data_IF_521745316278
#
_entry.id   IF_521745316278
#
_cell.length_a   1.000
_cell.length_b   1.000
_cell.length_c   1.000
_cell.angle_alpha   90.00
_cell.angle_beta   90.00
_cell.angle_gamma   90.00
#
_symmetry.space_group_name_H-M   'P 1'
#
loop_
_entity.id
_entity.type
_entity.pdbx_description
1 polymer ?
#
# COMPACT_ATOMS: atom_id res chain seq x y z
N UNK A 1 16.08 30.45 -22.05
CA UNK A 1 16.32 29.09 -21.74
C UNK A 1 15.09 28.03 -21.28
N UNK A 2 14.52 27.73 -22.66
CA UNK A 2 13.91 26.73 -21.94
C UNK A 2 14.21 25.45 -21.10
N UNK A 3 13.18 25.25 -20.31
CA UNK A 3 13.80 24.34 -19.19
C UNK A 3 13.16 22.43 -20.21
N UNK A 4 14.27 21.90 -19.80
CA UNK A 4 14.35 21.02 -20.32
C UNK A 4 13.09 19.89 -19.78
N UNK A 5 12.34 19.86 -18.69
CA UNK A 5 10.95 19.65 -18.44
C UNK A 5 10.23 20.31 -18.71
N UNK A 6 10.33 21.71 -19.73
CA UNK A 6 8.92 22.51 -20.29
C UNK A 6 9.01 21.89 -21.50
N UNK A 7 10.67 21.27 -22.08
CA UNK A 7 10.40 20.78 -23.53
C UNK A 7 9.41 19.21 -23.30
N UNK A 8 9.82 18.08 -22.50
CA UNK A 8 9.34 16.94 -22.14
C UNK A 8 7.17 17.21 -21.89
N UNK A 9 7.06 18.01 -21.02
CA UNK A 9 5.87 18.36 -20.86
C UNK A 9 5.13 18.84 -22.07
N UNK A 10 5.61 19.38 -23.07
CA UNK A 10 4.84 20.35 -24.32
C UNK A 10 4.93 18.99 -25.17
N UNK A 11 5.84 17.92 -25.18
CA UNK A 11 6.11 17.19 -25.90
C UNK A 11 5.18 15.86 -25.83
N UNK A 12 4.99 15.58 -24.28
CA UNK A 12 3.39 14.62 -23.82
C UNK A 12 2.21 15.59 -23.97
N UNK A 13 2.03 16.42 -24.31
CA UNK A 13 0.98 17.50 -24.41
C UNK A 13 0.55 17.80 -26.06
N UNK A 14 1.35 17.37 -27.08
CA UNK A 14 1.27 17.93 -27.83
C UNK A 14 0.21 18.01 -28.79
N UNK A 15 -0.44 18.91 -29.21
CA UNK A 15 -1.95 18.60 -29.90
C UNK A 15 -2.05 17.29 -31.19
N UNK A 16 -0.70 17.32 -32.38
CA UNK A 16 -1.02 16.51 -32.70
C UNK A 16 -1.07 14.66 -32.41
N UNK A 17 -1.00 14.37 -31.39
CA UNK A 17 -1.13 13.28 -30.62
C UNK A 17 -2.26 12.95 -30.38
N UNK A 18 -2.86 12.29 -31.05
CA UNK A 18 -4.66 11.10 -30.99
C UNK A 18 -4.66 10.98 -29.86
N UNK A 19 -3.80 10.03 -29.12
CA UNK A 19 -4.37 9.59 -27.82
C UNK A 19 -2.80 10.01 -26.56
N UNK A 20 -3.46 9.78 -25.41
CA UNK A 20 -2.18 10.13 -24.80
C UNK A 20 -0.75 8.92 -24.82
N UNK A 21 0.04 9.26 -25.04
CA UNK A 21 1.70 9.15 -24.98
C UNK A 21 2.32 8.37 -23.48
N UNK A 22 2.14 7.05 -23.55
CA UNK A 22 2.22 6.65 -21.79
C UNK A 22 4.09 6.70 -21.91
N UNK A 23 4.76 6.08 -23.01
CA UNK A 23 6.19 6.33 -22.77
C UNK A 23 6.50 7.81 -22.61
N UNK A 24 6.16 8.16 -23.58
CA UNK A 24 6.17 10.14 -23.14
C UNK A 24 6.20 10.27 -21.22
N UNK A 25 4.96 9.91 -21.05
CA UNK A 25 4.92 10.24 -19.99
C UNK A 25 5.59 10.02 -18.63
N UNK A 26 6.14 8.28 -19.41
CA UNK A 26 6.85 7.53 -18.19
C UNK A 26 8.76 8.57 -18.30
N UNK A 27 8.52 9.23 -19.92
CA UNK A 27 9.96 9.77 -19.52
C UNK A 27 9.88 11.37 -18.91
N UNK A 28 8.63 11.59 -18.37
CA UNK A 28 8.25 12.60 -17.64
C UNK A 28 8.99 12.04 -16.42
N UNK A 29 8.33 11.18 -16.23
CA UNK A 29 8.29 10.61 -14.35
C UNK A 29 9.53 10.90 -14.07
N UNK A 30 10.51 9.19 -15.27
CA UNK A 30 11.94 9.59 -15.00
C UNK A 30 12.41 10.49 -14.64
N UNK A 31 12.34 11.87 -15.32
CA UNK A 31 13.08 12.80 -15.16
C UNK A 31 13.02 13.61 -13.82
N UNK A 32 11.54 13.68 -13.45
CA UNK A 32 11.37 14.21 -12.10
C UNK A 32 12.02 13.18 -11.26
N UNK A 33 11.41 11.86 -10.79
CA UNK A 33 12.61 11.07 -10.38
C UNK A 33 13.68 11.40 -10.18
N UNK A 34 14.61 11.25 -11.16
CA UNK A 34 15.90 11.65 -11.08
C UNK A 34 16.29 12.96 -10.66
N UNK A 35 15.88 13.83 -11.50
CA UNK A 35 16.18 15.43 -11.04
C UNK A 35 16.02 15.53 -9.35
N UNK A 36 14.73 15.51 -8.99
CA UNK A 36 14.25 16.04 -7.79
C UNK A 36 14.35 17.16 -7.54
N UNK A 37 14.44 17.40 -6.51
CA UNK A 37 14.43 18.65 -5.62
C UNK A 37 12.86 19.64 -6.34
N UNK A 38 13.12 20.85 -6.61
CA UNK A 38 11.90 21.83 -6.87
C UNK A 38 11.37 20.85 -8.49
N UNK A 39 11.90 19.83 -8.86
CA UNK A 39 10.97 19.47 -10.29
C UNK A 39 9.60 19.06 -9.93
N UNK A 40 9.10 18.47 -9.27
CA UNK A 40 7.80 17.94 -9.34
C UNK A 40 6.76 19.02 -8.44
N UNK A 41 7.75 19.98 -8.46
CA UNK A 41 6.53 21.30 -7.76
C UNK A 41 6.92 21.98 -9.41
N UNK A 42 7.47 22.37 -9.96
CA UNK A 42 7.92 23.28 -11.57
C UNK A 42 6.96 22.25 -12.25
N UNK A 43 6.78 20.95 -12.83
CA UNK A 43 6.07 20.22 -13.53
C UNK A 43 4.61 19.79 -13.04
N UNK A 44 3.67 19.78 -12.10
CA UNK A 44 2.88 20.26 -11.07
C UNK A 44 2.30 21.10 -11.70
N UNK A 45 2.90 21.98 -11.76
CA UNK A 45 2.36 23.83 -11.74
C UNK A 45 2.64 23.75 -13.34
N UNK A 46 3.57 23.35 -14.37
CA UNK A 46 3.23 23.11 -15.78
C UNK A 46 2.30 23.00 -16.50
N UNK A 47 1.73 21.35 -15.76
CA UNK A 47 0.93 20.64 -16.19
C UNK A 47 -0.58 21.30 -15.65
N UNK A 48 -0.82 21.63 -14.78
CA UNK A 48 -2.03 22.50 -14.09
C UNK A 48 -2.33 23.66 -15.09
N UNK A 49 -1.63 24.10 -15.61
CA UNK A 49 -1.65 25.70 -16.80
C UNK A 49 -2.11 24.87 -17.78
N UNK A 50 -1.33 23.55 -18.34
CA UNK A 50 -1.66 22.76 -19.71
C UNK A 50 -3.35 22.03 -19.48
N UNK A 51 -4.05 21.55 -18.82
CA UNK A 51 -4.84 20.94 -18.36
C UNK A 51 -5.99 22.67 -18.12
N UNK A 52 -5.17 23.58 -18.00
CA UNK A 52 -6.32 25.07 -18.47
C UNK A 52 -6.01 25.68 -19.95
N UNK A 53 -5.70 24.50 -20.60
CA UNK A 53 -5.22 25.23 -21.83
C UNK A 53 -6.49 25.28 -22.63
N UNK A 54 -6.77 26.60 -23.58
CA UNK A 54 -7.72 26.79 -24.45
C UNK A 54 -8.53 25.88 -25.06
N UNK A 55 -7.69 24.57 -26.16
CA UNK A 55 -7.75 23.80 -26.76
C UNK A 55 -8.00 22.71 -25.35
N UNK A 56 -9.15 21.92 -25.94
CA UNK A 56 -9.52 20.85 -24.48
C UNK A 56 -8.92 19.43 -25.04
N UNK A 57 -8.25 19.29 -26.50
CA UNK A 57 -7.23 18.54 -26.34
C UNK A 57 -6.48 18.22 -25.32
N UNK A 58 -5.49 19.46 -25.35
CA UNK A 58 -4.40 19.36 -24.88
C UNK A 58 -4.41 19.64 -23.57
N UNK A 59 -5.60 19.86 -22.70
CA UNK A 59 -6.20 19.52 -21.70
C UNK A 59 -6.09 18.32 -21.02
N UNK A 60 -6.83 17.93 -21.63
CA UNK A 60 -7.20 16.09 -21.97
C UNK A 60 -5.80 15.23 -21.69
N UNK A 61 -4.95 15.39 -22.81
CA UNK A 61 -3.76 14.71 -22.54
C UNK A 61 -2.76 15.55 -21.56
N UNK A 62 -3.00 16.63 -20.72
CA UNK A 62 -2.28 17.17 -19.94
C UNK A 62 -2.69 16.75 -18.11
N UNK A 63 -4.09 16.31 -18.36
CA UNK A 63 -4.76 15.40 -17.40
C UNK A 63 -4.59 14.49 -17.13
N UNK A 64 -4.28 13.71 -18.55
CA UNK A 64 -3.78 12.32 -18.53
C UNK A 64 -2.34 11.93 -18.00
N UNK A 65 -1.49 12.61 -18.23
CA UNK A 65 -0.10 12.98 -18.03
C UNK A 65 -0.31 13.28 -16.15
N UNK A 66 -1.08 14.32 -15.64
CA UNK A 66 -0.87 13.87 -14.27
C UNK A 66 -1.21 13.38 -13.34
N UNK A 67 -2.35 11.90 -14.48
CA UNK A 67 -3.28 10.98 -13.44
C UNK A 67 -1.79 9.59 -13.14
N UNK A 68 -1.03 9.76 -14.72
CA UNK A 68 0.33 8.91 -14.76
C UNK A 68 1.27 9.22 -13.65
N UNK A 69 1.27 10.70 -13.83
CA UNK A 69 2.78 11.22 -12.47
C UNK A 69 2.26 10.85 -11.42
N UNK A 70 1.17 10.66 -11.03
CA UNK A 70 0.34 10.55 -9.59
C UNK A 70 0.33 9.00 -9.16
N UNK A 71 0.64 8.24 -9.85
CA UNK A 71 1.09 6.31 -9.94
C UNK A 71 2.57 6.59 -9.73
N UNK A 72 2.95 6.90 -10.55
CA UNK A 72 4.90 6.99 -11.08
C UNK A 72 5.56 7.49 -9.91
N UNK A 73 5.85 9.03 -9.42
CA UNK A 73 6.35 9.85 -8.72
C UNK A 73 6.33 9.59 -6.92
N UNK A 74 5.74 8.65 -6.71
CA UNK A 74 5.10 8.44 -5.21
C UNK A 74 4.83 10.36 -4.39
N UNK A 75 5.49 10.13 -3.07
CA UNK A 75 4.90 10.68 -2.44
C UNK A 75 5.59 12.61 -2.70
N UNK A 76 6.92 12.71 -3.16
CA UNK A 76 7.27 13.90 -3.82
C UNK A 76 6.20 15.21 -4.05
N UNK A 77 5.87 13.83 -5.64
CA UNK A 77 4.41 14.44 -6.17
C UNK A 77 3.46 14.64 -5.92
N UNK A 78 3.00 13.85 -5.00
CA UNK A 78 1.87 13.87 -4.10
C UNK A 78 1.79 15.24 -3.29
N UNK A 79 3.00 15.26 -2.93
CA UNK A 79 2.38 16.53 -1.90
C UNK A 79 2.56 18.03 -2.52
N UNK A 80 3.17 17.89 -3.42
CA UNK A 80 2.83 19.61 -4.42
C UNK A 80 1.56 18.97 -5.15
N UNK A 81 0.74 17.90 -6.06
CA UNK A 81 -0.39 18.17 -6.22
C UNK A 81 -1.66 18.43 -4.74
N UNK A 82 -1.24 17.90 -3.95
CA UNK A 82 -1.83 18.82 -2.21
C UNK A 82 -1.46 20.35 -2.30
N UNK A 83 -1.13 21.00 -2.81
CA UNK A 83 -1.00 21.87 -2.72
C UNK A 83 -2.32 22.93 -3.02
N UNK A 84 -2.86 24.04 -2.16
CA UNK A 84 -4.08 24.97 -2.43
C UNK A 84 -3.52 25.85 -3.53
N UNK A 85 -2.23 26.18 -3.82
CA UNK A 85 -1.69 26.55 -4.77
C UNK A 85 -2.28 25.83 -6.06
N UNK A 86 -1.77 24.59 -5.97
CA UNK A 86 -2.20 23.66 -7.62
C UNK A 86 -3.44 23.40 -7.67
N UNK A 87 -4.37 23.11 -6.28
CA UNK A 87 -5.42 22.68 -6.73
C UNK A 87 -7.04 23.74 -7.03
N UNK A 88 -6.37 24.89 -6.63
CA UNK A 88 -6.66 26.34 -7.03
C UNK A 88 -6.55 26.52 -8.57
N UNK A 89 -5.26 26.23 -8.94
CA UNK A 89 -5.20 26.78 -10.34
C UNK A 89 -5.77 25.49 -11.70
N UNK A 90 -5.57 24.23 -11.17
CA UNK A 90 -6.36 22.67 -11.32
C UNK A 90 -7.76 23.45 -11.65
N UNK A 91 -8.97 23.86 -10.77
CA UNK A 91 -9.98 23.98 -10.95
C UNK A 91 -9.93 25.84 -10.96
N UNK A 92 -9.19 26.38 -11.54
CA UNK A 92 -9.29 27.85 -12.09
C UNK A 92 -10.22 28.39 -13.09
N UNK A 93 -10.85 27.25 -14.51
CA UNK A 93 -11.52 27.30 -14.98
C UNK A 93 -12.79 27.41 -14.64
N UNK A 94 -13.13 26.43 -13.64
CA UNK A 94 -14.59 26.18 -13.03
C UNK A 94 -15.59 27.23 -12.97
N UNK A 95 -16.52 27.82 -13.00
CA UNK A 95 -17.98 28.42 -12.72
C UNK A 95 -17.70 28.89 -11.36
N UNK A 96 -18.78 29.50 -11.05
CA UNK A 96 -19.08 29.63 -10.00
C UNK A 96 -20.36 28.68 -9.09
N UNK A 97 -20.98 28.10 -10.20
CA UNK A 97 -21.66 27.23 -10.42
C UNK A 97 -22.30 25.78 -11.09
N UNK A 98 -22.11 24.84 -10.86
CA UNK A 98 -22.06 23.91 -11.90
C UNK A 98 -23.03 24.05 -13.10
N UNK A 99 -22.29 23.73 -14.27
CA UNK A 99 -23.18 23.78 -15.73
C UNK A 99 -23.91 22.71 -15.82
N UNK A 100 -25.33 22.74 -16.62
CA UNK A 100 -26.02 21.55 -16.30
C UNK A 100 -25.49 20.01 -16.71
N UNK A 101 -24.20 20.54 -18.23
CA UNK A 101 -23.88 19.32 -18.57
C UNK A 101 -22.12 19.71 -18.37
N UNK A 102 -21.21 19.48 -17.36
CA UNK A 102 -20.15 19.56 -17.52
C UNK A 102 -19.52 19.35 -18.80
N UNK A 103 -18.60 20.26 -19.29
CA UNK A 103 -17.57 19.83 -20.14
C UNK A 103 -16.73 18.63 -19.95
N UNK A 104 -16.05 18.00 -21.22
CA UNK A 104 -15.09 16.98 -20.76
C UNK A 104 -14.01 17.00 -19.76
N UNK A 105 -13.17 18.31 -20.20
CA UNK A 105 -11.83 18.34 -19.10
C UNK A 105 -12.39 18.63 -17.59
N UNK A 106 -13.88 19.58 -17.41
CA UNK A 106 -14.33 19.49 -16.26
C UNK A 106 -14.43 18.08 -15.03
N UNK A 107 -15.25 17.67 -16.42
CA UNK A 107 -15.54 16.15 -15.74
C UNK A 107 -14.10 15.13 -15.27
N UNK A 108 -13.00 15.42 -16.09
CA UNK A 108 -12.04 14.42 -16.00
C UNK A 108 -11.24 15.24 -14.26
N UNK A 109 -11.34 16.43 -14.66
CA UNK A 109 -10.51 16.81 -13.26
C UNK A 109 -11.46 16.59 -12.17
N UNK A 110 -12.83 16.35 -11.88
CA UNK A 110 -13.76 16.59 -10.95
C UNK A 110 -13.42 14.59 -10.85
N UNK A 111 -13.08 13.62 -11.82
CA UNK A 111 -12.60 12.59 -11.38
C UNK A 111 -11.35 12.34 -10.84
N UNK A 112 -10.25 13.31 -11.40
CA UNK A 112 -9.34 13.15 -10.49
C UNK A 112 -8.99 13.50 -9.05
N UNK A 113 -9.64 14.23 -8.80
CA UNK A 113 -9.94 14.85 -7.53
C UNK A 113 -10.24 14.08 -6.83
N UNK A 114 -11.70 13.19 -7.12
CA UNK A 114 -11.97 12.12 -6.40
C UNK A 114 -11.11 10.83 -6.54
N UNK A 115 -10.57 10.23 -7.87
CA UNK A 115 -9.83 9.08 -7.17
C UNK A 115 -8.46 9.70 -6.63
N UNK A 116 -8.01 10.47 -6.30
CA UNK A 116 -7.17 11.17 -5.32
C UNK A 116 -7.73 11.30 -3.92
N UNK A 117 -8.72 11.54 -3.47
CA UNK A 117 -9.32 11.38 -2.46
C UNK A 117 -10.20 10.12 -2.23
N UNK A 118 -9.98 8.90 -3.15
CA UNK A 118 -10.64 7.52 -2.39
C UNK A 118 -9.18 6.72 -2.56
N UNK A 119 -7.77 7.25 -3.68
CA UNK A 119 -6.76 5.92 -3.49
C UNK A 119 -6.19 6.92 -2.51
N UNK A 120 -4.82 7.47 -3.48
CA UNK A 120 -3.96 8.35 -2.35
C UNK A 120 -4.08 8.92 -0.86
N UNK A 121 -5.19 9.31 -0.46
CA UNK A 121 -5.60 9.82 0.58
C UNK A 121 -6.37 8.95 1.23
N UNK A 122 -6.62 8.04 1.23
CA UNK A 122 -7.09 7.05 1.32
C UNK A 122 -5.88 5.94 2.28
N UNK A 123 -5.52 5.26 1.19
CA UNK A 123 -4.34 4.00 1.12
C UNK A 123 -2.65 4.73 1.46
N UNK A 124 -2.57 5.67 0.95
CA UNK A 124 -0.87 6.53 1.32
C UNK A 124 -0.87 6.48 3.09
N UNK A 125 0.39 5.62 3.33
CA UNK A 125 0.85 6.35 4.56
C UNK A 125 0.95 7.12 4.62
N UNK A 126 1.26 8.11 3.71
CA UNK A 126 1.20 9.80 4.05
C UNK A 126 0.50 10.87 4.30
N UNK A 127 -1.31 9.88 4.13
CA UNK A 127 -2.69 10.53 4.28
C UNK A 127 -2.73 11.80 4.60
N UNK A 128 -2.34 12.21 5.35
CA UNK A 128 -2.06 13.14 6.54
C UNK A 128 -1.52 14.64 6.38
N UNK A 129 -0.86 14.97 5.21
CA UNK A 129 -0.66 15.47 4.31
C UNK A 129 -1.52 16.30 2.89
N UNK A 130 -1.82 15.13 3.03
CA UNK A 130 -2.50 15.16 1.98
C UNK A 130 -3.93 15.73 1.86
N UNK A 131 -4.24 16.39 3.16
CA UNK A 131 -5.92 17.07 3.63
C UNK A 131 -6.30 17.68 2.62
N UNK A 132 -5.94 19.03 1.89
CA UNK A 132 -6.38 19.60 0.95
C UNK A 132 -6.95 18.86 -0.14
N UNK A 133 -6.73 17.78 -0.75
CA UNK A 133 -7.55 17.20 -1.23
C UNK A 133 -8.79 17.18 -1.17
N UNK A 134 -8.95 16.70 0.42
CA UNK A 134 -9.79 16.24 0.70
C UNK A 134 -10.86 17.22 0.78
N UNK A 135 -10.07 18.52 1.89
CA UNK A 135 -10.85 19.91 1.47
C UNK A 135 -11.48 20.40 0.33
N UNK A 136 -10.73 20.39 -1.07
CA UNK A 136 -11.45 20.64 -2.30
C UNK A 136 -12.60 19.64 -2.66
N UNK A 137 -12.57 18.54 -2.71
CA UNK A 137 -13.32 17.45 -2.77
C UNK A 137 -14.65 18.18 -2.14
N UNK A 138 -14.62 17.95 -0.69
CA UNK A 138 -15.77 18.83 -0.14
C UNK A 138 -16.39 19.59 -0.65
N UNK A 139 -15.03 20.82 -0.75
CA UNK A 139 -15.38 22.55 -1.44
C UNK A 139 -16.38 22.14 -2.51
N UNK A 140 -16.02 21.87 -3.75
CA UNK A 140 -16.40 21.31 -4.85
C UNK A 140 -18.06 20.63 -4.42
N UNK A 141 -18.08 19.45 -3.54
CA UNK A 141 -19.14 18.93 -3.56
C UNK A 141 -20.18 19.99 -3.00
N UNK A 142 -19.94 20.74 -2.04
CA UNK A 142 -20.63 21.91 -1.36
C UNK A 142 -21.08 22.97 -2.38
N UNK A 143 -20.50 23.78 -3.64
CA UNK A 143 -20.93 24.03 -4.35
C UNK A 143 -21.26 23.32 -5.35
N UNK A 144 -22.23 22.18 -5.28
CA UNK A 144 -22.99 21.40 -6.12
C UNK A 144 -22.42 20.82 -7.29
N UNK A 145 -21.36 20.68 -7.57
CA UNK A 145 -20.55 19.39 -8.52
C UNK A 145 -20.58 18.41 -8.11
N UNK A 146 -21.00 17.68 -8.66
CA UNK A 146 -21.20 16.15 -8.60
C UNK A 146 -20.04 15.20 -9.28
N UNK A 147 -19.64 14.30 -8.23
CA UNK A 147 -18.46 13.38 -8.57
C UNK A 147 -19.28 12.00 -9.17
N UNK A 148 -18.52 11.37 -10.01
CA UNK A 148 -19.32 10.28 -10.42
C UNK A 148 -18.46 9.15 -9.76
N UNK A 149 -19.84 7.95 -8.94
CA UNK A 149 -18.94 7.28 -8.88
C UNK A 149 -18.32 5.88 -9.40
N UNK A 150 -16.82 6.38 -9.84
CA UNK A 150 -16.38 5.28 -10.80
C UNK A 150 -16.33 4.11 -9.75
N UNK A 151 -16.42 2.96 -10.67
CA UNK A 151 -16.30 1.46 -9.46
C UNK A 151 -15.53 1.65 -9.46
N UNK A 152 -14.67 0.93 -8.34
CA UNK A 152 -13.36 1.17 -7.73
C UNK A 152 -12.58 -0.23 -8.39
N UNK A 153 -12.02 0.35 -9.62
CA UNK A 153 -11.09 -0.42 -10.33
C UNK A 153 -10.22 -0.83 -9.32
N UNK A 154 -10.15 -2.15 -8.59
CA UNK A 154 -9.19 -3.07 -8.00
C UNK A 154 -7.88 -1.93 -8.37
N UNK A 155 -7.17 -1.26 -7.34
CA UNK A 155 -5.49 -0.73 -7.77
C UNK A 155 -4.59 -1.66 -7.77
N UNK A 156 -4.05 -2.70 -9.28
CA UNK A 156 -3.77 -3.52 -8.89
C UNK A 156 -2.36 -3.58 -8.32
N UNK A 157 -2.42 -2.30 -8.69
CA UNK A 157 -0.53 -1.45 -8.64
C UNK A 157 -0.31 -1.81 -7.17
N UNK A 158 -0.88 -1.49 -6.29
CA UNK A 158 -0.43 -1.45 -4.69
C UNK A 158 -0.88 -2.98 -4.35
N UNK A 159 -1.60 -3.71 -4.71
CA UNK A 159 -1.63 -4.56 -4.47
C UNK A 159 0.07 -5.97 -5.11
N UNK A 160 0.88 -5.36 -5.75
CA UNK A 160 1.79 -5.65 -5.69
C UNK A 160 3.35 -5.61 -5.45
N UNK A 161 3.25 -3.94 -4.86
CA UNK A 161 4.34 -3.44 -4.26
C UNK A 161 4.75 -3.12 -2.69
N UNK A 162 5.23 -4.86 -2.66
CA UNK A 162 5.66 -5.08 -1.51
C UNK A 162 7.13 -4.68 -1.15
N UNK A 163 7.42 -3.94 0.08
CA UNK A 163 8.62 -3.36 0.07
C UNK A 163 9.19 -3.72 1.48
N UNK A 164 10.67 -4.06 1.10
CA UNK A 164 11.51 -3.91 2.19
C UNK A 164 11.86 -3.32 3.37
N UNK A 165 12.08 -3.52 4.58
CA UNK A 165 12.20 -2.92 5.33
C UNK A 165 13.72 -1.64 5.32
N UNK A 166 14.47 -1.42 4.76
CA UNK A 166 15.46 -0.83 4.09
C UNK A 166 15.26 0.20 2.67
N UNK A 167 13.94 -0.33 2.08
CA UNK A 167 13.25 0.28 1.04
C UNK A 167 12.39 1.13 1.70
N UNK A 168 11.29 0.75 2.93
CA UNK A 168 10.50 1.67 3.27
C UNK A 168 10.81 2.93 4.58
N UNK A 169 12.45 2.81 4.85
CA UNK A 169 13.37 3.47 5.29
C UNK A 169 13.51 4.31 4.67
N UNK A 170 14.67 4.33 2.83
CA UNK A 170 14.97 5.19 2.33
C UNK A 170 13.56 6.13 1.48
N UNK A 171 12.47 5.36 1.44
CA UNK A 171 11.29 6.12 0.87
C UNK A 171 10.66 6.92 2.28
N UNK A 172 10.67 6.69 3.53
CA UNK A 172 10.88 7.68 4.90
C UNK A 172 11.25 8.76 4.22
N UNK A 173 12.99 8.65 4.18
CA UNK A 173 13.66 9.45 4.70
C UNK A 173 13.69 10.51 3.49
N UNK A 174 13.26 9.48 1.93
CA UNK A 174 13.31 10.31 0.75
C UNK A 174 11.94 12.10 1.08
N UNK A 175 10.65 10.99 1.74
CA UNK A 175 9.72 11.83 2.02
C UNK A 175 9.83 13.03 2.48
N UNK A 176 10.54 12.38 4.19
CA UNK A 176 10.84 13.70 5.04
C UNK A 176 11.83 14.78 3.93
N UNK A 177 12.35 14.61 3.51
CA UNK A 177 13.82 15.53 2.53
C UNK A 177 12.79 16.17 1.48
N UNK A 178 11.70 15.54 0.91
CA UNK A 178 10.70 15.94 0.40
C UNK A 178 9.63 17.46 1.00
N UNK A 179 9.90 16.61 1.75
CA UNK A 179 8.75 17.87 3.25
C UNK A 179 8.91 18.85 3.48
N UNK A 180 10.45 18.44 3.78
CA UNK A 180 11.68 19.56 4.87
C UNK A 180 11.94 20.55 3.36
N UNK A 181 11.89 20.60 2.07
CA UNK A 181 12.48 20.94 1.04
C UNK A 181 11.34 22.46 0.96
N UNK A 182 9.85 21.55 0.82
CA UNK A 182 8.39 22.28 0.98
C UNK A 182 8.40 23.47 2.02
N UNK A 183 8.44 22.90 3.24
CA UNK A 183 8.44 24.01 4.56
C UNK A 183 9.81 25.30 4.78
N UNK A 184 10.72 24.96 4.19
CA UNK A 184 11.96 25.78 3.80
C UNK A 184 11.17 26.84 2.92
N UNK A 185 10.72 26.66 1.76
CA UNK A 185 10.75 27.23 0.57
C UNK A 185 9.30 27.82 1.03
N UNK A 186 7.87 27.56 1.74
CA UNK A 186 7.28 28.15 2.29
C UNK A 186 6.99 29.46 3.07
N UNK A 187 8.26 29.08 3.71
CA UNK A 187 9.04 29.79 4.67
C UNK A 187 8.52 30.83 6.12
N UNK A 188 6.46 30.06 5.96
CA UNK A 188 6.19 30.86 7.38
C UNK A 188 6.53 30.28 8.49
N UNK A 189 6.83 31.19 9.69
CA UNK A 189 6.94 30.82 10.80
C UNK A 189 6.70 29.68 11.49
N UNK A 190 5.21 29.13 11.49
CA UNK A 190 5.05 27.70 11.36
C UNK A 190 5.89 26.32 10.63
N UNK A 191 6.12 26.91 9.40
CA UNK A 191 6.49 25.86 8.47
C UNK A 191 8.01 25.60 9.26
N UNK A 192 8.75 26.85 9.21
CA UNK A 192 10.13 26.94 9.24
C UNK A 192 10.48 26.32 11.01
N UNK A 193 9.35 26.26 11.70
CA UNK A 193 9.34 25.45 13.52
C UNK A 193 9.46 23.91 12.86
N UNK A 194 8.09 23.49 12.04
CA UNK A 194 8.47 21.83 11.34
C UNK A 194 9.48 21.75 10.87
N UNK A 195 10.18 22.66 9.81
CA UNK A 195 11.40 22.41 9.49
C UNK A 195 12.27 22.21 10.16
N UNK A 196 12.63 22.87 11.34
CA UNK A 196 13.76 22.51 12.23
C UNK A 196 13.50 21.20 12.90
N UNK A 197 12.68 20.95 13.77
CA UNK A 197 11.86 19.83 14.06
C UNK A 197 12.40 18.19 13.47
N UNK A 198 12.14 18.94 11.89
CA UNK A 198 12.28 17.72 10.90
C UNK A 198 14.14 17.14 10.83
N UNK A 199 14.27 18.62 10.58
CA UNK A 199 15.80 18.51 10.17
C UNK A 199 16.60 18.27 11.85
N UNK A 200 16.12 18.27 12.63
CA UNK A 200 16.72 17.18 13.83
C UNK A 200 16.54 15.87 14.07
N UNK A 201 15.25 15.26 13.30
CA UNK A 201 14.73 13.96 13.26
C UNK A 201 15.63 13.73 12.57
N UNK A 202 15.82 14.17 11.10
CA UNK A 202 17.16 13.80 9.69
C UNK A 202 18.42 13.63 10.64
N UNK A 203 19.10 14.30 11.09
CA UNK A 203 20.01 14.73 12.05
C UNK A 203 20.22 13.45 13.09
N UNK A 204 19.57 12.22 13.47
CA UNK A 204 19.98 11.39 14.31
C UNK A 204 19.52 12.17 15.87
N UNK A 205 19.01 13.13 16.40
CA UNK A 205 19.01 13.29 17.25
C UNK A 205 17.72 12.78 18.55
N UNK A 206 17.24 11.76 17.62
CA UNK A 206 15.78 11.05 18.54
C UNK A 206 16.24 9.32 17.66
N UNK A 207 16.87 8.88 18.18
CA UNK A 207 16.94 7.02 17.52
C UNK A 207 15.45 6.45 17.31
N UNK A 208 15.25 6.73 19.47
CA UNK A 208 14.05 6.28 19.53
C UNK A 208 12.52 6.36 18.49
N UNK A 209 12.73 7.61 18.08
CA UNK A 209 11.37 8.05 17.02
C UNK A 209 11.50 7.55 15.51
N UNK A 210 12.82 6.95 15.49
CA UNK A 210 12.56 6.34 13.99
C UNK A 210 11.58 5.22 14.11
N UNK A 211 10.38 4.91 13.24
CA UNK A 211 9.35 3.82 12.68
C UNK A 211 10.30 2.66 12.67
N UNK A 212 9.42 1.61 13.37
CA UNK A 212 9.82 0.24 13.30
C UNK A 212 9.36 -0.18 11.91
N UNK A 213 10.82 -0.67 10.89
CA UNK A 213 10.27 -0.46 9.38
C UNK A 213 10.24 -1.88 9.63
N UNK A 214 10.95 -2.79 10.28
CA UNK A 214 10.86 -4.65 10.51
C UNK A 214 9.38 -4.87 10.75
N UNK A 215 8.77 -4.23 11.92
CA UNK A 215 7.21 -4.17 11.89
C UNK A 215 6.09 -4.29 10.76
N UNK A 216 6.55 -2.68 10.34
CA UNK A 216 5.68 -2.87 9.13
C UNK A 216 5.94 -3.43 7.98
N UNK A 217 7.13 -3.99 7.78
CA UNK A 217 7.56 -4.79 6.73
C UNK A 217 6.62 -6.24 6.66
N UNK A 218 6.87 -6.90 7.78
CA UNK A 218 6.13 -7.93 8.54
C UNK A 218 4.50 -8.00 8.22
N UNK A 219 4.21 -6.54 8.01
CA UNK A 219 2.43 -6.37 8.30
C UNK A 219 2.14 -6.09 6.91
N UNK A 220 2.81 -6.35 5.71
CA UNK A 220 2.92 -5.84 4.43
C UNK A 220 2.97 -7.03 4.04
N UNK A 221 3.87 -8.14 4.77
CA UNK A 221 4.20 -9.67 4.49
C UNK A 221 2.94 -10.76 4.87
N UNK A 222 2.70 -10.04 6.05
CA UNK A 222 1.00 -11.36 6.40
C UNK A 222 -0.54 -10.58 5.72
N UNK A 223 -0.12 -9.71 4.91
CA UNK A 223 -0.98 -9.12 4.06
C UNK A 223 -1.45 -10.08 2.42
N UNK A 224 -0.10 -10.41 2.24
CA UNK A 224 0.44 -11.56 1.12
C UNK A 224 -0.06 -12.75 1.76
N UNK A 225 0.01 -13.36 3.12
CA UNK A 225 -0.31 -14.50 3.81
C UNK A 225 -1.72 -14.71 3.47
N UNK A 226 -2.76 -13.35 3.63
CA UNK A 226 -3.69 -13.50 3.82
C UNK A 226 -4.59 -13.66 2.00
N UNK A 227 -3.64 -13.20 1.27
CA UNK A 227 -4.13 -13.68 -0.29
C UNK A 227 -3.68 -14.83 -0.66
N UNK A 228 -2.58 -15.82 0.05
CA UNK A 228 -1.94 -16.84 -0.52
C UNK A 228 -3.23 -17.88 0.78
N UNK A 229 -3.44 -17.75 1.77
CA UNK A 229 -4.80 -18.09 2.25
C UNK A 229 -6.12 -18.04 1.54
N UNK A 230 -6.85 -17.10 1.26
CA UNK A 230 -7.65 -16.59 0.38
C UNK A 230 -7.81 -18.09 -1.10
N UNK A 231 -6.50 -18.11 -1.32
CA UNK A 231 -6.45 -18.54 -2.74
C UNK A 231 -6.15 -20.15 -2.38
N UNK A 232 -6.17 -20.89 -1.72
CA UNK A 232 -6.00 -21.90 -1.26
C UNK A 232 -7.40 -22.33 -1.13
N UNK A 233 -8.39 -21.17 -0.08
CA UNK A 233 -9.75 -21.26 0.69
C UNK A 233 -10.43 -21.62 -1.05
N UNK A 234 -10.86 -20.54 -1.98
CA UNK A 234 -11.20 -20.66 -3.21
C UNK A 234 -11.03 -22.07 -4.34
N UNK A 235 -9.55 -22.48 -3.89
CA UNK A 235 -9.31 -23.81 -4.46
C UNK A 235 -9.90 -24.75 -3.46
N UNK A 236 -10.18 -25.17 -2.80
CA UNK A 236 -10.60 -25.71 -1.72
C UNK A 236 -12.16 -26.17 -1.80
N UNK A 237 -12.76 -25.13 -2.26
CA UNK A 237 -14.38 -24.63 -2.15
C UNK A 237 -14.94 -25.10 -3.43
N UNK A 238 -13.61 -25.26 -4.59
CA UNK A 238 -14.59 -25.05 -5.98
C UNK A 238 -15.15 -26.73 -6.23
N UNK A 239 -16.44 -25.79 -6.30
CA UNK A 239 -17.23 -27.25 -6.58
C UNK A 239 -17.02 -28.29 -7.52
N UNK A 240 -16.46 -29.40 -7.56
CA UNK A 240 -16.18 -30.71 -8.40
C UNK A 240 -17.11 -30.72 -8.86
N UNK A 241 -18.66 -31.00 -8.47
CA UNK A 241 -19.63 -31.03 -9.42
C UNK A 241 -20.34 -30.41 -10.65
N UNK A 242 -19.68 -28.75 -10.48
CA UNK A 242 -20.88 -28.06 -11.13
C UNK A 242 -19.89 -28.15 -12.68
N UNK A 243 -18.50 -28.08 -12.86
CA UNK A 243 -17.52 -27.83 -13.37
C UNK A 243 -17.33 -26.07 -13.69
N UNK A 244 -17.50 -25.38 -12.73
CA UNK A 244 -16.54 -24.35 -13.02
C UNK A 244 -15.55 -24.22 -13.77
N UNK A 245 -15.91 -23.43 -14.72
CA UNK A 245 -14.35 -23.14 -16.12
C UNK A 245 -13.82 -21.89 -15.62
N UNK A 246 -12.79 -22.12 -15.72
CA UNK A 246 -11.68 -20.99 -15.34
C UNK A 246 -11.72 -20.12 -16.05
N UNK A 247 -11.80 -18.67 -16.04
CA UNK A 247 -12.30 -17.68 -16.80
C UNK A 247 -11.36 -16.84 -16.53
N UNK A 248 -10.04 -16.66 -17.82
CA UNK A 248 -8.90 -15.42 -17.84
C UNK A 248 -9.46 -13.92 -16.98
N UNK A 249 -9.07 -13.72 -16.09
CA UNK A 249 -9.45 -12.28 -15.64
C UNK A 249 -10.09 -12.92 -14.41
N UNK A 250 -10.55 -14.01 -13.90
CA UNK A 250 -11.40 -14.36 -12.65
C UNK A 250 -10.93 -13.85 -11.74
N UNK A 251 -11.29 -13.95 -10.41
CA UNK A 251 -10.50 -13.60 -8.63
C UNK A 251 -9.12 -14.60 -8.59
N UNK A 252 -9.31 -15.74 -9.59
CA UNK A 252 -8.63 -16.28 -9.11
C UNK A 252 -7.01 -16.06 -9.66
N UNK A 253 -7.36 -16.04 -11.00
CA UNK A 253 -6.50 -15.32 -12.20
C UNK A 253 -5.41 -13.85 -11.55
N UNK A 254 -6.64 -12.93 -10.63
CA UNK A 254 -6.22 -12.10 -10.08
C UNK A 254 -5.14 -12.12 -8.65
N UNK A 255 -5.75 -12.64 -7.62
CA UNK A 255 -4.83 -13.50 -6.68
C UNK A 255 -3.54 -14.08 -7.17
N UNK A 256 -3.81 -15.26 -7.64
CA UNK A 256 -2.73 -15.81 -8.59
C UNK A 256 -1.48 -15.26 -8.92
N UNK A 257 -1.92 -14.12 -9.78
CA UNK A 257 -0.56 -13.01 -10.98
C UNK A 257 0.05 -12.03 -9.37
N UNK A 258 -0.94 -11.93 -8.38
CA UNK A 258 -0.23 -10.94 -7.49
C UNK A 258 0.82 -11.72 -7.04
N UNK A 259 0.44 -13.22 -6.39
CA UNK A 259 1.75 -13.75 -5.94
C UNK A 259 2.81 -14.05 -6.67
N UNK A 260 2.65 -14.04 -7.95
CA UNK A 260 3.45 -14.23 -8.90
C UNK A 260 4.36 -13.40 -9.18
N UNK A 261 3.82 -12.42 -9.30
CA UNK A 261 4.79 -10.98 -8.56
C UNK A 261 5.54 -10.82 -7.42
N UNK A 262 5.04 -11.40 -6.63
CA UNK A 262 5.61 -11.29 -5.20
C UNK A 262 6.97 -12.26 -5.05
N UNK A 263 6.48 -13.47 -5.98
CA UNK A 263 8.31 -14.49 -5.81
C UNK A 263 9.18 -13.71 -6.25
N UNK A 264 9.50 -12.55 -6.96
CA UNK A 264 11.28 -12.39 -7.18
C UNK A 264 11.00 -11.49 -6.35
N UNK A 265 10.68 -11.05 -5.56
CA UNK A 265 10.85 -9.77 -4.36
C UNK A 265 11.23 -10.50 -2.99
N UNK A 266 10.20 -11.50 -2.63
CA UNK A 266 10.52 -12.76 -1.61
C UNK A 266 11.71 -13.13 -1.56
N UNK A 267 11.89 -13.59 -2.67
CA UNK A 267 13.46 -14.21 -3.10
C UNK A 267 14.84 -13.06 -2.99
N UNK A 268 14.45 -11.88 -3.73
CA UNK A 268 15.57 -11.22 -3.36
C UNK A 268 15.26 -10.84 -1.75
N UNK A 269 14.80 -10.21 -0.93
CA UNK A 269 14.57 -10.51 0.44
C UNK A 269 15.06 -11.58 1.37
N UNK A 270 15.13 -12.37 0.65
CA UNK A 270 15.82 -13.93 1.45
C UNK A 270 17.21 -13.76 1.34
N UNK A 271 17.74 -12.77 0.37
CA UNK A 271 19.06 -13.18 -0.34
C UNK A 271 19.91 -12.09 0.37
N UNK A 272 19.11 -10.62 0.53
CA UNK A 272 19.43 -9.85 1.31
C UNK A 272 19.30 -9.87 2.96
N UNK A 273 18.71 -10.54 3.34
CA UNK A 273 18.26 -10.89 4.74
C UNK A 273 19.12 -12.09 5.42
N UNK A 274 19.97 -12.83 4.44
CA UNK A 274 20.90 -13.78 4.44
C UNK A 274 22.00 -13.55 5.07
N UNK A 275 22.36 -11.53 4.73
CA UNK A 275 23.62 -10.90 5.42
C UNK A 275 23.24 -10.08 6.33
N UNK A 276 21.76 -9.72 6.39
CA UNK A 276 21.78 -8.42 7.41
C UNK A 276 20.46 -9.19 8.31
N UNK A 277 19.68 -9.92 8.51
CA UNK A 277 18.74 -10.17 9.28
C UNK A 277 18.42 -11.79 9.29
N UNK A 278 19.13 -12.35 10.31
CA UNK A 278 18.54 -13.96 9.93
C UNK A 278 17.27 -14.38 10.93
N UNK A 279 16.65 -13.10 11.26
CA UNK A 279 15.76 -13.37 12.35
C UNK A 279 14.45 -13.60 11.48
N UNK A 280 14.07 -12.79 10.20
CA UNK A 280 13.30 -12.61 9.77
C UNK A 280 13.27 -13.09 8.21
N UNK A 281 14.58 -13.43 8.07
CA UNK A 281 14.63 -14.88 7.07
C UNK A 281 14.15 -15.95 6.72
N UNK A 282 13.93 -16.73 8.32
CA UNK A 282 12.93 -18.16 8.49
C UNK A 282 11.25 -17.43 7.91
N UNK A 283 11.16 -16.10 8.14
CA UNK A 283 9.68 -15.97 7.94
C UNK A 283 9.23 -15.90 6.44
N UNK A 284 10.44 -15.38 5.79
CA UNK A 284 10.58 -14.95 4.25
C UNK A 284 10.40 -16.35 3.57
N UNK A 285 11.51 -17.27 4.25
CA UNK A 285 11.24 -17.94 3.44
C UNK A 285 10.17 -19.45 3.44
N UNK A 286 9.81 -19.18 4.49
CA UNK A 286 8.06 -20.17 5.04
C UNK A 286 7.27 -19.22 4.08
N UNK A 287 7.24 -18.17 4.15
CA UNK A 287 6.00 -17.70 3.12
C UNK A 287 6.46 -18.14 1.79
N UNK A 288 7.98 -17.72 1.05
CA UNK A 288 8.14 -18.62 -0.20
C UNK A 288 7.74 -19.99 -0.79
N UNK A 289 7.97 -20.59 0.18
CA UNK A 289 7.30 -21.87 0.26
C UNK A 289 5.64 -22.11 0.44
N UNK A 290 5.41 -21.03 1.11
CA UNK A 290 3.47 -21.38 0.61
C UNK A 290 3.03 -20.59 -0.02
N UNK A 291 3.66 -19.89 -0.84
CA UNK A 291 3.56 -19.06 -2.24
C UNK A 291 3.78 -19.96 -3.43
N UNK A 292 4.90 -20.68 -3.45
CA UNK A 292 4.81 -21.66 -4.74
C UNK A 292 3.94 -22.79 -4.46
N UNK A 293 3.38 -23.25 -3.10
CA UNK A 293 2.77 -24.40 -2.62
C UNK A 293 1.17 -24.07 -3.71
N UNK A 294 0.96 -22.72 -2.94
CA UNK A 294 -0.61 -22.29 -3.20
C UNK A 294 -0.61 -22.10 -5.33
N UNK A 295 0.75 -21.60 -5.75
CA UNK A 295 1.00 -21.57 -7.38
C UNK A 295 0.74 -22.29 -8.06
N UNK A 296 1.35 -23.66 -7.55
CA UNK A 296 1.40 -24.95 -7.90
C UNK A 296 0.35 -25.85 -7.96
N UNK A 297 -0.61 -25.40 -6.52
CA UNK A 297 -2.23 -26.25 -7.07
C UNK A 297 -2.84 -25.20 -7.58
N UNK A 298 -2.79 -23.95 -7.63
CA UNK A 298 -3.42 -23.02 -9.05
C UNK A 298 -3.32 -22.99 -10.42
N UNK A 299 -1.77 -23.76 -10.79
CA UNK A 299 -1.74 -24.36 -11.92
C UNK A 299 -2.07 -25.68 -11.96
N UNK A 300 -2.27 -26.87 -11.59
CA UNK A 300 -2.99 -28.02 -11.17
C UNK A 300 -4.17 -27.91 -11.74
N UNK A 301 -5.02 -26.72 -11.08
CA UNK A 301 -6.40 -26.58 -11.28
C UNK A 301 -6.81 -26.48 -12.61
N UNK A 302 -5.98 -25.61 -12.82
CA UNK A 302 -5.80 -24.54 -14.33
C UNK A 302 -5.61 -25.89 -15.67
N UNK A 303 -5.02 -26.65 -15.19
CA UNK A 303 -4.61 -28.03 -16.11
C UNK A 303 -5.67 -29.46 -16.01
N UNK A 304 -6.71 -28.52 -15.28
CA UNK A 304 -8.01 -29.89 -14.85
C UNK A 304 -7.66 -31.05 -13.95
N UNK A 305 -6.41 -31.38 -13.40
CA UNK A 305 -6.31 -32.27 -12.49
C UNK A 305 -6.58 -31.94 -10.91
N UNK A 306 -7.85 -32.11 -10.74
CA UNK A 306 -8.36 -31.92 -9.04
C UNK A 306 -8.06 -32.67 -8.10
N UNK A 307 -7.17 -33.72 -8.33
CA UNK A 307 -6.66 -34.96 -7.15
C UNK A 307 -5.42 -33.95 -6.63
N UNK A 308 -4.44 -33.24 -7.14
CA UNK A 308 -3.41 -32.67 -6.76
C UNK A 308 -3.90 -31.57 -6.11
N UNK A 309 -5.17 -30.45 -6.00
CA UNK A 309 -5.60 -29.76 -5.47
C UNK A 309 -5.83 -30.22 -3.86
N UNK A 310 -6.04 -31.61 -3.57
CA UNK A 310 -6.39 -31.83 -2.31
C UNK A 310 -4.97 -31.73 -1.08
N UNK A 311 -3.89 -31.77 -1.67
CA UNK A 311 -2.50 -32.29 -0.54
C UNK A 311 -3.06 -31.06 0.57
N UNK A 312 -3.01 -31.65 1.39
CA UNK A 312 -2.99 -30.83 3.10
C UNK A 312 -1.68 -30.50 3.50
N UNK A 313 -1.72 -29.47 4.03
CA UNK A 313 -0.58 -28.48 4.40
C UNK A 313 0.06 -29.18 5.41
N UNK A 314 1.52 -29.27 5.13
CA UNK A 314 2.30 -30.12 5.88
C UNK A 314 2.67 -30.04 7.63
N UNK A 315 2.09 -30.73 8.24
CA UNK A 315 1.49 -30.77 9.09
C UNK A 315 2.40 -30.02 11.11
N UNK A 316 3.50 -29.60 10.17
CA UNK A 316 4.30 -28.41 10.81
C UNK A 316 3.83 -26.99 11.37
N UNK A 317 2.57 -27.15 10.80
CA UNK A 317 2.37 -25.63 11.04
C UNK A 317 0.66 -25.46 11.87
N UNK A 318 0.02 -26.59 11.93
CA UNK A 318 -1.12 -26.66 13.08
C UNK A 318 -0.35 -26.64 14.06
N UNK A 319 0.54 -26.15 14.56
CA UNK A 319 0.93 -26.01 16.08
C UNK A 319 1.53 -24.97 16.84
N UNK A 320 1.56 -23.90 16.07
CA UNK A 320 1.43 -22.83 17.10
C UNK A 320 0.02 -22.28 17.79
N UNK A 321 -0.85 -22.62 18.10
CA UNK A 321 -2.03 -22.50 18.76
C UNK A 321 -1.82 -23.43 20.26
N UNK A 322 -0.80 -24.06 20.41
CA UNK A 322 -0.59 -24.78 21.65
C UNK A 322 0.46 -24.54 22.35
N UNK A 323 1.04 -22.86 21.89
CA UNK A 323 2.49 -22.68 22.99
C UNK A 323 2.05 -21.57 23.83
N UNK A 324 0.53 -21.61 24.78
CA UNK A 324 0.60 -20.70 25.58
C UNK A 324 -0.09 -21.96 26.84
N UNK A 325 0.31 -23.23 26.91
CA UNK A 325 -0.17 -23.79 27.83
C UNK A 325 1.20 -24.29 29.03
N UNK A 326 2.14 -23.87 28.48
CA UNK A 326 3.33 -23.92 29.47
C UNK A 326 3.97 -22.83 30.61
N UNK A 327 2.59 -22.31 31.32
CA UNK A 327 3.14 -20.73 32.13
C UNK A 327 2.38 -21.32 33.27
N UNK A 328 2.10 -22.51 33.61
CA UNK A 328 1.87 -22.94 35.31
C UNK A 328 2.80 -23.77 35.83
N UNK A 329 4.04 -23.17 36.12
CA UNK A 329 4.92 -23.81 37.03
C UNK A 329 4.03 -23.52 38.49
N UNK A 330 3.89 -24.85 39.20
CA UNK A 330 3.57 -25.00 40.49
C UNK A 330 4.57 -24.89 41.27
N UNK A 331 5.39 -24.18 42.05
CA UNK A 331 6.37 -24.93 43.00
C UNK A 331 5.57 -24.66 44.10
N UNK A 332 5.32 -26.01 44.62
CA UNK A 332 4.77 -25.88 46.57
C UNK A 332 5.42 -27.60 46.46
N UNK A 333 6.44 -27.80 46.36
CA UNK A 333 7.21 -29.40 46.95
C UNK A 333 7.78 -29.04 48.15
N UNK A 334 7.19 -28.85 49.05
CA UNK A 334 8.17 -28.85 50.99
C UNK A 334 8.49 -30.38 51.09
N UNK A 335 9.74 -30.48 51.45
CA UNK A 335 10.50 -31.49 52.06
C UNK A 335 9.90 -31.83 53.03
N UNK A 336 10.74 -32.21 54.12
CA UNK A 336 10.53 -34.37 54.36
C UNK A 336 10.41 -34.83 55.62
N UNK A 337 9.85 -35.65 55.33
CA UNK A 337 9.87 -37.25 57.06
C UNK A 337 9.12 -37.92 56.91
N UNK A 338 10.20 -39.14 57.42
CA UNK A 338 10.54 -40.23 57.86
C UNK A 338 9.08 -41.27 58.53
N UNK A 339 9.57 -42.58 58.02
CA UNK A 339 8.97 -43.60 59.05
C UNK A 339 7.23 -44.55 59.24
N UNK A 340 7.91 -45.68 58.60
CA UNK A 340 7.21 -46.70 58.87
C UNK A 340 6.19 -47.14 59.98
N UNK A 341 4.90 -47.53 59.38
CA UNK A 341 4.62 -49.25 59.88
C UNK A 341 2.85 -49.59 59.92
N UNK A 342 2.27 -50.60 59.35
CA UNK A 342 1.54 -51.50 60.02
C UNK A 342 0.08 -50.96 60.48
N UNK A 343 -1.16 -51.22 59.92
CA UNK A 343 -1.87 -52.07 60.31
C UNK A 343 -3.34 -51.77 60.00
N UNK A 344 -4.17 -52.34 59.34
CA UNK A 344 -5.47 -52.57 59.43
C UNK A 344 -6.54 -51.81 59.50
N UNK A 345 -7.89 -52.20 58.61
CA UNK A 345 -9.21 -51.68 58.05
C UNK A 345 -9.68 -50.80 59.29
N UNK A 346 -10.82 -50.02 58.73
CA UNK A 346 -12.12 -50.01 58.89
C UNK A 346 -12.72 -49.28 57.55
N UNK A 347 -14.15 -49.44 57.41
CA UNK A 347 -15.60 -49.02 56.71
C UNK A 347 -15.81 -47.68 57.10
N UNK A 348 -16.60 -46.98 56.46
CA UNK A 348 -17.24 -45.71 56.75
C UNK A 348 -18.04 -45.51 57.25
N UNK A 349 -18.71 -44.32 57.73
CA UNK A 349 -19.97 -43.88 57.97
C UNK A 349 -19.91 -42.20 58.27
N UNK A 350 -20.45 -41.77 56.61
CA UNK A 350 -20.86 -40.71 56.46
C UNK A 350 -22.80 -39.98 57.94
N UNK A 351 -22.34 -39.17 58.24
CA UNK A 351 -23.32 -38.45 58.73
C UNK A 351 -23.43 -37.20 59.39
N UNK A 352 -24.49 -36.23 59.24
CA UNK A 352 -24.52 -34.87 60.32
C UNK A 352 -24.20 -34.01 60.69
N UNK A 353 -24.40 -32.64 60.01
CA UNK A 353 -25.32 -31.64 60.19
C UNK A 353 -25.26 -31.65 61.60
N UNK A 354 -25.15 -30.30 61.90
CA UNK A 354 -25.91 -29.03 62.98
C UNK A 354 -24.90 -27.81 63.32
N UNK A 355 -25.43 -27.03 63.27
CA UNK A 355 -25.62 -25.71 63.71
C UNK A 355 -24.55 -24.34 62.93
#
# INVERSE_FOLDING_TARGET
>A
KVSQLEVLVTRACDPSLLEPNYALHLEVADYINTKKANTPREASMLIARFANHRNPHISVLALSLIDTLVQTCGYPFHLQISTKEFLNELVRRFPERPPPFPGPVMSRILDLIHGWKEGICAESRWRDDLGNIRDMHRLLTFKGYRFRDLPRQPDLSDSMNIKSADELEMEDREAQSAKLQELIRRGTPRDLAAAQELMKALAGANPDAKPDYRSQALTELSKLEAKVVLLNEMLDNVDTSRREKFASGDVYDQVANILESARPKLQKWISDAETDDPESLDIFLQMNDQINIVLDRFEAFKKGDYVTSSNPIPAELAGTSTRNELSLIDFDDSAPSHTSSSGASSHPVDELADL
#
